data_IF_644938903140
#
_entry.id   IF_644938903140
#
_cell.length_a   1.000
_cell.length_b   1.000
_cell.length_c   1.000
_cell.angle_alpha   90.00
_cell.angle_beta   90.00
_cell.angle_gamma   90.00
#
_symmetry.space_group_name_H-M   'P 1'
#
loop_
_entity.id
_entity.type
_entity.pdbx_description
1 polymer ?
#
# COMPACT_ATOMS: atom_id res chain seq x y z
N UNK A 1 13.84 7.39 3.94
CA UNK A 1 12.79 7.69 4.03
C UNK A 1 12.30 6.04 3.46
N UNK A 2 11.33 5.47 4.00
CA UNK A 2 11.26 3.98 3.99
C UNK A 2 10.77 3.64 2.01
N UNK A 3 11.80 3.64 1.53
CA UNK A 3 10.79 3.53 -0.16
C UNK A 3 10.42 1.71 -0.37
N UNK A 4 9.49 1.69 -1.15
CA UNK A 4 8.72 0.70 -1.63
C UNK A 4 9.90 -0.49 -1.78
N UNK A 5 9.78 -1.73 -1.24
CA UNK A 5 11.25 -2.80 -1.41
C UNK A 5 11.26 -3.55 -2.65
N UNK A 6 10.08 -3.61 -3.64
CA UNK A 6 9.85 -4.27 -4.75
C UNK A 6 9.53 -3.16 -5.66
N UNK A 7 11.00 -2.47 -6.60
CA UNK A 7 10.57 -1.47 -7.53
C UNK A 7 9.80 -2.06 -8.72
N UNK A 8 10.16 -3.46 -9.54
CA UNK A 8 9.72 -4.09 -10.61
C UNK A 8 8.19 -3.93 -10.42
N UNK A 9 7.76 -4.47 -9.07
CA UNK A 9 5.83 -4.61 -9.21
C UNK A 9 5.71 -3.26 -9.17
N UNK A 10 6.37 -2.11 -8.56
CA UNK A 10 5.86 -0.68 -8.97
C UNK A 10 5.74 -0.16 -10.05
N UNK A 11 6.95 -0.50 -10.35
CA UNK A 11 7.12 -0.13 -12.33
C UNK A 11 5.85 -0.36 -12.96
N UNK A 12 5.19 -1.73 -12.70
CA UNK A 12 4.51 -2.25 -13.78
C UNK A 12 3.19 -1.63 -13.22
N UNK A 13 2.53 -1.07 -12.36
CA UNK A 13 1.61 -0.56 -12.31
C UNK A 13 1.84 0.81 -12.44
N UNK A 14 2.86 1.65 -12.66
CA UNK A 14 3.40 2.94 -13.00
C UNK A 14 2.65 2.93 -14.34
N UNK A 15 3.48 1.91 -15.21
CA UNK A 15 3.27 1.79 -16.50
C UNK A 15 2.29 1.58 -17.16
N UNK A 16 0.93 0.75 -16.77
CA UNK A 16 -0.46 0.22 -16.49
C UNK A 16 -1.24 1.96 -16.60
N UNK A 17 -0.34 2.97 -16.25
CA UNK A 17 -1.14 4.20 -16.02
C UNK A 17 -2.01 4.61 -14.34
N UNK A 18 -1.27 3.83 -13.24
CA UNK A 18 -1.99 3.78 -11.99
C UNK A 18 -0.95 4.76 -11.16
N UNK A 19 -1.52 5.69 -10.35
CA UNK A 19 -0.70 6.87 -9.85
C UNK A 19 -0.06 6.00 -8.24
N UNK A 20 1.31 6.58 -7.89
CA UNK A 20 1.81 6.47 -6.78
C UNK A 20 1.02 7.28 -5.72
N UNK A 21 0.47 7.19 -4.88
CA UNK A 21 -0.33 8.08 -3.51
C UNK A 21 0.09 7.77 -2.43
N UNK A 22 1.81 7.19 -2.44
CA UNK A 22 2.19 6.61 -1.19
C UNK A 22 2.36 7.98 -0.62
N UNK A 23 3.81 9.27 -1.62
CA UNK A 23 4.11 10.05 -0.56
C UNK A 23 3.05 11.29 -0.70
N UNK A 24 1.54 11.07 -0.71
CA UNK A 24 0.36 12.07 -1.21
C UNK A 24 -0.81 12.73 0.22
N UNK A 25 0.00 11.27 1.10
CA UNK A 25 -0.81 11.43 2.16
C UNK A 25 -0.33 12.52 3.49
N UNK A 26 0.32 13.38 2.81
CA UNK A 26 0.81 14.79 3.56
C UNK A 26 1.22 14.36 4.74
N UNK A 27 1.09 13.84 6.20
CA UNK A 27 2.04 13.65 6.98
C UNK A 27 2.21 12.29 7.54
N UNK A 28 1.56 11.17 6.91
CA UNK A 28 1.78 10.17 6.88
C UNK A 28 2.57 9.98 5.67
N UNK A 29 3.18 8.30 5.99
CA UNK A 29 4.39 8.18 4.80
C UNK A 29 3.84 6.27 5.29
N UNK A 30 3.21 5.74 3.74
CA UNK A 30 3.11 4.23 4.08
C UNK A 30 4.55 3.50 4.45
N UNK A 31 4.27 2.59 5.23
CA UNK A 31 5.37 1.40 5.68
C UNK A 31 6.06 0.96 4.23
N UNK A 32 7.31 1.00 4.57
CA UNK A 32 8.02 0.62 3.77
C UNK A 32 8.17 -0.43 2.50
N UNK A 33 7.72 -1.60 3.11
CA UNK A 33 6.87 -3.10 3.00
C UNK A 33 5.92 -2.59 1.78
N UNK A 34 4.78 -1.57 1.90
CA UNK A 34 3.68 -1.33 1.18
C UNK A 34 3.70 0.00 0.04
N UNK A 35 2.59 0.36 -1.34
CA UNK A 35 2.77 1.15 -1.23
C UNK A 35 1.08 1.31 -1.90
N UNK A 36 1.01 2.72 -1.60
CA UNK A 36 -0.41 3.10 -2.30
C UNK A 36 -0.65 3.69 -3.44
N UNK A 37 -1.29 3.02 -3.92
CA UNK A 37 -1.48 2.91 -5.63
C UNK A 37 -3.30 3.95 -5.76
N UNK A 38 -3.26 4.31 -6.70
CA UNK A 38 -4.37 4.96 -7.54
C UNK A 38 -5.00 4.00 -8.84
N UNK A 39 -5.86 3.71 -9.04
CA UNK A 39 -5.86 2.90 -10.07
C UNK A 39 -5.81 4.01 -11.27
N UNK A 40 -6.05 3.06 -12.72
CA UNK A 40 -5.82 4.02 -14.15
C UNK A 40 -7.37 4.98 -13.84
N UNK A 41 -8.38 4.73 -13.94
CA UNK A 41 -9.53 4.97 -13.83
C UNK A 41 -9.68 6.32 -13.17
N UNK A 42 -9.05 6.51 -11.82
CA UNK A 42 -8.81 7.71 -10.53
C UNK A 42 -9.71 7.19 -10.10
N UNK A 43 -10.79 5.93 -9.84
CA UNK A 43 -11.79 6.07 -8.86
C UNK A 43 -11.45 5.62 -7.45
N UNK A 44 -10.56 4.49 -7.62
CA UNK A 44 -10.28 3.36 -6.44
C UNK A 44 -9.04 3.45 -5.85
N UNK A 45 -8.38 3.28 -5.01
CA UNK A 45 -7.30 3.39 -4.11
C UNK A 45 -7.13 1.71 -3.52
N UNK A 46 -5.87 1.20 -3.93
CA UNK A 46 -5.49 0.14 -3.53
C UNK A 46 -4.18 0.02 -3.07
N UNK A 47 -3.51 -1.01 -2.22
CA UNK A 47 -1.94 -1.05 -2.01
C UNK A 47 -1.77 -2.67 -2.69
N UNK A 48 -0.37 -2.36 -2.15
CA UNK A 48 0.41 -3.53 -2.96
C UNK A 48 1.64 -3.72 -1.82
N UNK A 49 1.89 -5.12 -1.87
CA UNK A 49 3.05 -5.83 -0.71
C UNK A 49 3.91 -6.10 -1.32
N UNK A 50 5.15 -5.77 -1.15
CA UNK A 50 7.07 -5.72 -1.72
C UNK A 50 6.72 -8.11 -1.08
N UNK A 51 6.97 -8.03 -2.55
CA UNK A 51 7.32 -10.09 -1.74
C UNK A 51 5.88 -10.77 -1.95
N UNK A 52 4.93 -9.88 -2.43
CA UNK A 52 3.68 -10.62 -2.02
C UNK A 52 2.90 -10.51 -3.52
N UNK A 53 2.45 -11.13 -4.63
CA UNK A 53 1.89 -10.99 -6.21
C UNK A 53 0.13 -10.50 -5.62
N UNK A 54 -0.21 -10.47 -4.33
CA UNK A 54 -1.57 -10.20 -4.10
C UNK A 54 -1.93 -8.46 -4.28
N UNK A 55 -3.17 -8.23 -4.57
CA UNK A 55 -3.62 -7.32 -4.85
C UNK A 55 -4.86 -6.88 -3.82
N UNK A 56 -4.59 -5.99 -2.99
CA UNK A 56 -5.35 -6.02 -1.82
C UNK A 56 -6.87 -5.35 -2.34
N UNK A 57 -7.50 -5.61 -1.27
CA UNK A 57 -9.02 -4.69 -1.65
C UNK A 57 -8.93 -3.35 -2.19
N UNK A 58 -9.75 -3.12 -2.92
CA UNK A 58 -9.73 -1.55 -3.73
C UNK A 58 -11.00 -0.72 -3.38
N UNK A 59 -10.82 0.17 -2.57
CA UNK A 59 -11.69 1.03 -1.95
C UNK A 59 -11.35 2.64 -2.48
N UNK A 60 -12.71 3.25 -2.46
CA UNK A 60 -12.74 4.58 -2.78
C UNK A 60 -11.83 5.68 -2.22
N UNK A 61 -11.31 5.47 -1.05
CA UNK A 61 -11.16 5.83 -0.05
C UNK A 61 -9.67 5.68 0.26
N UNK A 62 -8.68 6.60 0.58
CA UNK A 62 -7.49 6.24 0.62
C UNK A 62 -6.90 6.51 1.86
N UNK A 63 -7.33 6.89 2.60
CA UNK A 63 -7.63 6.47 3.86
C UNK A 63 -7.94 5.16 5.34
N UNK A 64 -8.87 5.03 4.56
CA UNK A 64 -9.43 3.12 4.17
C UNK A 64 -8.38 2.34 3.95
N UNK A 65 -7.73 2.55 2.64
CA UNK A 65 -7.22 1.45 1.84
C UNK A 65 -5.66 1.67 3.01
N UNK A 66 -5.15 2.88 3.50
CA UNK A 66 -4.43 3.40 4.66
C UNK A 66 -4.69 2.47 6.31
N UNK A 67 -5.36 2.44 6.48
CA UNK A 67 -5.78 2.01 7.84
C UNK A 67 -5.88 0.38 7.45
N UNK A 68 -6.05 -0.06 6.67
CA UNK A 68 -5.65 -1.55 6.52
C UNK A 68 -4.29 -1.80 6.12
N UNK A 69 -3.77 -1.28 5.52
CA UNK A 69 -2.37 -1.45 5.39
C UNK A 69 -1.46 -1.49 6.48
N UNK A 70 -2.13 -0.59 7.42
CA UNK A 70 -1.61 -0.55 9.23
C UNK A 70 -2.28 -1.61 9.61
N UNK A 71 -3.30 -2.44 9.61
CA UNK A 71 -3.39 -3.35 10.22
C UNK A 71 -2.74 -4.38 9.78
N UNK A 72 -2.68 -4.79 8.49
CA UNK A 72 -1.64 -5.62 8.04
C UNK A 72 -0.27 -5.87 8.55
N UNK A 73 -0.04 -4.54 8.77
CA UNK A 73 1.93 -4.38 8.68
C UNK A 73 1.91 -4.12 10.50
N UNK A 74 0.31 -4.30 10.79
CA UNK A 74 0.89 -4.78 12.83
C UNK A 74 1.36 -6.22 12.65
N UNK A 75 2.40 -6.25 13.11
CA UNK A 75 2.92 -8.09 13.17
C UNK A 75 1.56 -8.76 14.46
N UNK A 76 1.17 -9.70 13.64
CA UNK A 76 0.30 -10.41 15.00
C UNK A 76 1.25 -10.64 16.34
N UNK A 77 0.77 -9.77 17.25
CA UNK A 77 1.23 -9.65 18.59
C UNK A 77 0.86 -11.17 18.93
N UNK A 78 1.48 -11.91 18.56
CA UNK A 78 1.01 -13.47 19.08
C UNK A 78 2.57 -13.84 20.32
N UNK A 79 2.31 -12.47 21.42
CA UNK A 79 3.11 -12.44 22.48
C UNK A 79 2.43 -11.90 23.60
N UNK A 80 0.98 -12.30 24.25
CA UNK A 80 0.31 -11.92 25.65
C UNK A 80 0.17 -13.32 25.63
N UNK A 81 0.59 -13.99 26.80
CA UNK A 81 1.00 -14.82 27.88
C UNK A 81 -0.30 -16.01 27.66
N UNK A 82 0.16 -17.39 27.80
CA UNK A 82 0.20 -18.06 29.07
C UNK A 82 0.70 -19.69 28.84
#
# INVERSE_FOLDING_TARGET
MPRYNDPAQLKWYLDVGCLDYSERLGFVSVPGNYALLLNSDYSHFFYIKAGVEDESCVHWDKWAVYRWIKQDAKPFDKDITS
#
